data_IF_392619809216
#
_entry.id   IF_392619809216
#
_cell.length_a   1.000
_cell.length_b   1.000
_cell.length_c   1.000
_cell.angle_alpha   90.00
_cell.angle_beta   90.00
_cell.angle_gamma   90.00
#
_symmetry.space_group_name_H-M   'P 1'
#
loop_
_entity.id
_entity.type
_entity.pdbx_description
1 polymer ?
#
# COMPACT_ATOMS: atom_id res chain seq x y z
N UNK A 1 4.51 0.70 77.97
CA UNK A 1 5.90 0.57 78.17
C UNK A 1 6.84 0.10 77.11
N UNK A 2 8.22 0.46 76.73
CA UNK A 2 8.97 1.52 77.04
C UNK A 2 10.50 1.47 76.17
N UNK A 3 11.29 2.85 76.06
CA UNK A 3 11.93 2.82 75.21
C UNK A 3 13.13 1.48 75.57
N UNK A 4 13.85 1.24 74.39
CA UNK A 4 15.20 1.96 74.09
C UNK A 4 15.79 0.98 73.12
N UNK A 5 16.21 2.10 71.66
CA UNK A 5 17.16 2.85 71.11
C UNK A 5 18.49 2.46 71.38
N UNK A 6 19.56 2.92 69.91
CA UNK A 6 20.76 2.65 69.44
C UNK A 6 21.25 2.00 68.08
N UNK A 7 21.86 2.70 67.21
CA UNK A 7 22.76 3.78 66.70
C UNK A 7 24.55 3.13 67.05
N UNK A 8 24.82 3.28 65.71
CA UNK A 8 24.87 3.72 64.66
C UNK A 8 26.45 3.37 63.26
N UNK A 9 25.90 3.28 61.92
CA UNK A 9 27.24 3.19 61.41
C UNK A 9 26.52 2.85 60.02
N UNK A 10 26.37 3.03 58.58
CA UNK A 10 27.36 4.25 57.53
C UNK A 10 28.40 2.89 56.42
N UNK A 11 27.20 2.70 55.61
CA UNK A 11 27.89 2.81 53.91
C UNK A 11 29.55 3.12 53.71
N UNK A 12 29.66 2.82 52.24
CA UNK A 12 29.13 2.13 51.97
C UNK A 12 30.43 1.46 50.35
N UNK A 13 29.51 0.26 50.11
CA UNK A 13 30.86 -0.44 48.97
C UNK A 13 30.39 -1.36 47.86
N UNK A 14 30.30 -0.55 46.88
CA UNK A 14 29.79 -1.06 45.54
C UNK A 14 29.95 -2.80 45.01
N UNK A 15 29.03 -3.33 44.89
CA UNK A 15 29.22 -4.97 43.36
C UNK A 15 28.12 -5.01 42.91
N UNK A 16 28.18 -4.50 41.69
CA UNK A 16 26.89 -5.25 40.88
C UNK A 16 28.40 -5.82 39.58
N UNK A 17 27.79 -7.19 39.65
CA UNK A 17 28.14 -8.50 38.72
C UNK A 17 26.76 -9.11 38.06
N UNK A 18 27.36 -9.38 36.71
CA UNK A 18 26.73 -9.19 35.59
C UNK A 18 25.07 -9.68 35.47
N UNK A 19 24.71 -9.32 34.73
CA UNK A 19 23.08 -9.88 34.16
C UNK A 19 23.66 -10.75 32.74
N UNK A 20 22.93 -12.23 32.72
CA UNK A 20 23.73 -13.21 31.65
C UNK A 20 23.02 -13.13 30.43
N UNK A 21 23.29 -12.00 29.04
CA UNK A 21 22.66 -12.22 27.40
C UNK A 21 22.66 -13.27 26.92
N UNK A 22 22.07 -14.58 27.47
CA UNK A 22 22.22 -15.49 26.27
C UNK A 22 20.72 -16.10 26.24
N UNK A 23 19.71 -15.57 25.12
CA UNK A 23 18.95 -16.00 24.68
C UNK A 23 18.01 -15.00 23.93
N UNK A 24 19.34 -14.65 22.72
CA UNK A 24 18.78 -14.64 21.23
C UNK A 24 19.05 -15.25 20.50
N UNK A 25 17.78 -15.87 19.71
CA UNK A 25 18.23 -17.42 19.10
C UNK A 25 16.54 -17.09 17.82
N UNK A 26 17.01 -17.89 16.93
CA UNK A 26 15.83 -17.97 15.44
C UNK A 26 14.95 -16.34 14.87
N UNK A 27 15.70 -15.32 15.04
CA UNK A 27 15.15 -14.35 14.33
C UNK A 27 16.21 -14.13 13.24
N UNK A 28 17.26 -14.77 12.59
CA UNK A 28 17.92 -15.01 11.80
C UNK A 28 17.39 -15.83 10.25
N UNK A 29 16.85 -14.77 9.49
CA UNK A 29 17.07 -15.62 7.78
C UNK A 29 15.88 -15.47 7.05
N UNK A 30 15.16 -15.27 8.00
CA UNK A 30 13.54 -15.69 7.10
C UNK A 30 13.28 -14.30 5.95
N UNK A 31 13.53 -12.93 6.24
CA UNK A 31 13.59 -12.03 5.25
C UNK A 31 14.82 -12.29 4.49
N UNK A 32 16.18 -12.73 4.54
CA UNK A 32 16.97 -13.21 3.83
C UNK A 32 17.03 -14.15 2.78
N UNK A 33 15.90 -15.33 3.19
CA UNK A 33 15.63 -16.73 2.27
C UNK A 33 14.72 -15.74 1.42
N UNK A 34 13.62 -14.86 1.60
CA UNK A 34 12.69 -14.20 0.48
C UNK A 34 13.24 -13.24 -0.21
N UNK A 35 14.27 -13.15 0.14
CA UNK A 35 15.53 -12.47 -0.95
C UNK A 35 16.51 -12.60 -1.63
N UNK A 36 16.54 -14.19 -0.80
CA UNK A 36 17.62 -14.98 -1.61
C UNK A 36 16.88 -15.44 -2.97
N UNK A 37 15.81 -15.66 -3.12
CA UNK A 37 14.74 -16.29 -4.33
C UNK A 37 14.54 -15.93 -4.75
N UNK A 38 14.66 -14.02 -5.02
CA UNK A 38 14.31 -13.34 -5.50
C UNK A 38 14.85 -12.79 -6.12
N UNK A 39 16.30 -12.63 -5.74
CA UNK A 39 17.53 -12.17 -6.44
C UNK A 39 18.39 -13.31 -7.62
N UNK A 40 17.67 -14.54 -7.56
CA UNK A 40 17.92 -15.47 -8.54
C UNK A 40 18.12 -15.27 -9.84
N UNK A 41 18.14 -14.10 -10.62
CA UNK A 41 17.98 -14.48 -12.03
C UNK A 41 17.69 -13.26 -12.62
N UNK A 42 18.91 -12.61 -13.31
CA UNK A 42 19.33 -11.58 -13.88
C UNK A 42 18.82 -11.36 -15.27
N UNK A 43 18.98 -10.37 -16.70
CA UNK A 43 18.94 -10.36 -18.08
C UNK A 43 18.62 -9.27 -18.07
N UNK A 44 19.86 -8.62 -18.87
CA UNK A 44 19.86 -6.67 -18.83
C UNK A 44 19.44 -6.17 -20.25
N UNK A 45 18.00 -5.41 -20.05
CA UNK A 45 17.58 -4.62 -21.57
C UNK A 45 17.36 -3.71 -21.39
N UNK A 46 17.57 -2.13 -22.39
CA UNK A 46 17.40 -1.05 -22.57
C UNK A 46 16.48 -0.40 -23.04
N UNK A 47 15.47 0.88 -22.64
CA UNK A 47 14.99 1.91 -23.17
C UNK A 47 14.50 2.22 -24.71
N UNK A 48 13.50 1.80 -25.31
CA UNK A 48 13.43 2.21 -26.35
C UNK A 48 12.55 3.97 -26.66
N UNK A 49 12.08 4.42 -27.47
CA UNK A 49 11.85 5.93 -27.50
C UNK A 49 9.78 6.34 -27.33
N UNK A 50 9.68 6.73 -26.69
CA UNK A 50 8.58 7.22 -26.21
C UNK A 50 7.47 7.22 -26.80
N UNK A 51 6.35 6.46 -27.22
CA UNK A 51 5.35 6.12 -28.33
C UNK A 51 4.49 7.75 -28.09
N UNK A 52 3.14 7.74 -29.30
CA UNK A 52 2.00 7.89 -29.37
C UNK A 52 1.24 7.34 -28.00
N UNK A 53 0.27 8.13 -27.13
CA UNK A 53 -0.64 7.79 -26.11
C UNK A 53 -1.47 6.53 -26.58
N UNK A 54 -0.99 5.53 -26.60
CA UNK A 54 -1.80 4.33 -26.78
C UNK A 54 -3.07 4.27 -25.56
N UNK A 55 -3.74 3.47 -26.43
CA UNK A 55 -5.56 3.21 -25.26
C UNK A 55 -4.76 2.66 -24.15
N UNK A 56 -5.24 3.08 -23.10
CA UNK A 56 -5.08 2.47 -21.85
C UNK A 56 -4.86 1.11 -21.60
N UNK A 57 -4.30 0.21 -21.73
CA UNK A 57 -4.45 -1.51 -21.42
C UNK A 57 -5.46 -2.00 -20.73
N UNK A 58 -6.16 -2.55 -21.08
CA UNK A 58 -7.16 -3.66 -20.12
C UNK A 58 -6.07 -4.01 -18.75
N UNK A 59 -6.33 -4.26 -17.74
CA UNK A 59 -5.82 -4.87 -16.19
C UNK A 59 -5.28 -6.24 -17.01
N UNK A 60 -4.36 -6.39 -16.89
CA UNK A 60 -3.62 -8.32 -17.58
C UNK A 60 -4.18 -8.68 -16.54
N UNK A 61 -4.09 -10.18 -17.10
CA UNK A 61 -5.20 -11.66 -16.23
C UNK A 61 -4.60 -11.53 -15.18
N UNK A 62 -5.73 -11.32 -14.22
CA UNK A 62 -5.16 -11.85 -12.61
C UNK A 62 -4.19 -13.01 -12.38
N UNK A 63 -4.20 -13.62 -13.24
CA UNK A 63 -2.98 -15.03 -13.02
C UNK A 63 -1.79 -14.94 -13.98
N UNK A 64 -1.93 -13.52 -14.49
CA UNK A 64 -0.40 -12.99 -15.31
C UNK A 64 0.66 -13.01 -14.20
N UNK A 65 1.68 -13.99 -14.70
CA UNK A 65 3.19 -14.38 -13.62
C UNK A 65 3.91 -13.16 -14.30
N UNK A 66 4.14 -12.23 -13.00
CA UNK A 66 5.38 -10.72 -13.55
C UNK A 66 6.77 -11.49 -12.34
N UNK A 67 7.54 -11.33 -12.42
CA UNK A 67 8.65 -11.19 -11.64
C UNK A 67 9.57 -10.13 -12.45
N UNK A 68 9.50 -9.04 -11.12
CA UNK A 68 11.11 -7.40 -11.23
C UNK A 68 11.66 -7.52 -10.36
N UNK A 69 13.19 -7.11 -10.82
CA UNK A 69 13.86 -6.94 -9.49
C UNK A 69 14.70 -5.86 -10.07
N UNK A 70 15.35 -4.62 -9.49
CA UNK A 70 16.28 -3.62 -10.15
C UNK A 70 17.34 -2.98 -8.55
N UNK A 71 17.47 -2.36 -8.79
CA UNK A 71 18.55 -1.52 -8.12
C UNK A 71 19.30 -0.35 -8.17
N UNK A 72 19.61 0.65 -7.66
CA UNK A 72 20.43 1.68 -7.71
C UNK A 72 21.67 2.04 -6.91
N UNK A 73 22.42 2.78 -6.58
CA UNK A 73 23.64 3.44 -6.07
C UNK A 73 23.72 5.00 -6.10
N UNK A 74 22.42 5.63 -6.84
CA UNK A 74 22.04 6.93 -6.72
C UNK A 74 20.65 7.12 -5.75
N UNK A 75 20.99 8.13 -5.22
CA UNK A 75 19.68 7.94 -4.41
C UNK A 75 18.16 8.63 -4.84
N UNK A 76 18.43 9.93 -6.13
CA UNK A 76 17.94 10.16 -6.37
C UNK A 76 17.16 9.52 -7.86
N UNK A 77 18.28 8.50 -8.21
CA UNK A 77 17.26 7.78 -9.58
C UNK A 77 16.61 6.26 -8.55
N UNK A 78 16.84 6.13 -7.41
CA UNK A 78 16.12 5.10 -6.73
C UNK A 78 14.75 5.34 -6.21
N UNK A 79 14.66 6.91 -5.68
CA UNK A 79 13.40 7.50 -5.14
C UNK A 79 12.63 8.05 -6.88
N UNK A 80 12.91 7.92 -7.97
CA UNK A 80 12.31 8.02 -9.32
C UNK A 80 12.02 6.93 -9.56
N UNK A 81 12.63 5.78 -8.92
CA UNK A 81 12.14 4.63 -9.65
C UNK A 81 10.96 3.97 -8.48
N UNK A 82 11.16 3.87 -6.71
CA UNK A 82 10.33 4.16 -6.38
C UNK A 82 9.06 5.14 -6.89
N UNK A 83 8.77 6.03 -7.08
CA UNK A 83 7.99 6.70 -7.04
C UNK A 83 6.89 6.41 -8.15
N UNK A 84 7.70 5.87 -9.05
CA UNK A 84 6.81 5.04 -9.98
C UNK A 84 6.35 4.24 -10.21
N UNK A 85 6.92 3.14 -9.25
CA UNK A 85 6.77 1.60 -8.89
C UNK A 85 5.41 1.50 -8.26
N UNK A 86 5.81 2.75 -7.01
CA UNK A 86 4.58 2.33 -6.27
C UNK A 86 3.61 3.75 -6.43
N UNK A 87 3.32 4.03 -7.73
CA UNK A 87 2.15 5.17 -8.18
C UNK A 87 2.62 6.24 -7.00
N UNK A 88 3.23 6.50 -6.57
CA UNK A 88 3.79 7.24 -5.88
C UNK A 88 3.64 9.19 -5.74
N UNK A 89 3.66 9.87 -5.20
CA UNK A 89 4.07 11.58 -5.37
C UNK A 89 4.40 12.13 -4.03
N UNK A 90 5.74 13.04 -4.73
CA UNK A 90 6.25 13.55 -3.64
C UNK A 90 7.18 12.63 -2.67
N UNK A 91 8.00 11.99 -3.41
CA UNK A 91 8.86 11.01 -2.80
C UNK A 91 10.13 11.80 -2.76
N UNK A 92 10.50 12.31 -1.37
CA UNK A 92 12.19 12.79 -1.19
C UNK A 92 12.72 11.73 -0.39
N UNK A 93 13.83 11.64 -0.89
CA UNK A 93 14.99 11.04 -0.63
C UNK A 93 16.21 11.78 0.00
N UNK A 94 17.00 11.20 1.06
CA UNK A 94 18.12 11.62 1.57
C UNK A 94 18.75 10.67 1.84
N UNK A 95 20.37 10.56 1.92
CA UNK A 95 21.10 9.61 2.02
C UNK A 95 21.32 8.93 3.41
N UNK A 96 21.75 7.74 4.27
CA UNK A 96 22.02 7.43 5.23
C UNK A 96 22.95 7.73 5.96
N UNK A 97 23.61 7.56 7.23
CA UNK A 97 24.92 7.25 7.69
C UNK A 97 25.76 6.65 6.82
N UNK A 98 25.49 5.16 5.87
CA UNK A 98 26.05 4.47 5.34
C UNK A 98 26.12 4.99 4.06
N UNK A 99 26.99 4.54 3.03
CA UNK A 99 27.00 4.70 1.15
C UNK A 99 25.44 4.22 0.83
N UNK A 100 25.15 4.93 0.21
CA UNK A 100 23.86 4.97 -0.59
C UNK A 100 23.49 3.46 -1.44
N UNK A 101 22.91 2.76 -1.15
CA UNK A 101 22.22 1.49 -1.89
C UNK A 101 21.22 0.87 -1.73
N UNK A 102 20.38 0.85 -3.14
CA UNK A 102 18.93 0.77 -3.13
C UNK A 102 18.78 -1.06 -3.88
N UNK A 103 17.90 -1.57 -3.46
CA UNK A 103 17.13 -3.04 -4.12
C UNK A 103 15.85 -3.37 -3.78
N UNK A 104 15.37 -3.54 -4.83
CA UNK A 104 13.92 -4.13 -4.74
C UNK A 104 13.79 -5.21 -5.82
N UNK A 105 12.77 -6.19 -5.44
CA UNK A 105 12.46 -7.02 -5.98
C UNK A 105 10.65 -7.86 -5.66
N UNK A 106 10.27 -7.97 -6.66
CA UNK A 106 8.62 -8.40 -6.67
C UNK A 106 8.35 -9.46 -7.48
N UNK A 107 7.35 -10.72 -6.74
CA UNK A 107 7.22 -11.40 -8.10
C UNK A 107 5.86 -12.12 -7.44
N UNK A 108 5.00 -12.87 -8.42
CA UNK A 108 4.08 -12.94 -8.23
C UNK A 108 2.78 -13.09 -9.25
N UNK A 109 1.39 -12.92 -8.87
CA UNK A 109 0.35 -12.32 -10.27
C UNK A 109 -0.60 -11.17 -9.69
N UNK A 110 -1.43 -10.70 -10.00
CA UNK A 110 -2.64 -9.68 -9.55
C UNK A 110 -3.18 -9.99 -8.29
N UNK A 111 -3.34 -11.77 -8.37
CA UNK A 111 -4.41 -12.04 -6.96
C UNK A 111 -3.57 -11.87 -5.82
N UNK A 112 -2.03 -12.00 -5.89
CA UNK A 112 -1.08 -12.07 -4.49
C UNK A 112 0.40 -11.61 -5.53
N UNK A 113 1.29 -10.14 -4.68
CA UNK A 113 2.51 -10.87 -5.24
C UNK A 113 2.95 -10.39 -3.80
N UNK A 114 4.57 -11.15 -4.08
CA UNK A 114 5.69 -10.79 -2.85
C UNK A 114 6.72 -9.87 -3.28
N UNK A 115 6.73 -8.69 -2.08
CA UNK A 115 7.61 -7.95 -2.61
C UNK A 115 8.93 -8.22 -1.66
N UNK A 116 10.13 -7.25 -1.94
CA UNK A 116 11.15 -7.13 -0.78
C UNK A 116 12.04 -6.19 -1.24
N UNK A 117 13.08 -5.19 -0.29
CA UNK A 117 13.38 -4.01 -0.38
C UNK A 117 14.30 -3.66 0.45
N UNK A 118 15.93 -3.01 0.25
CA UNK A 118 16.34 -2.07 1.07
C UNK A 118 16.76 -1.30 0.29
N UNK A 119 16.96 0.02 1.33
CA UNK A 119 16.78 1.48 1.00
C UNK A 119 17.65 1.92 2.09
N UNK A 120 19.40 2.14 2.12
CA UNK A 120 20.06 2.61 2.97
C UNK A 120 20.01 4.40 3.48
N UNK A 121 19.42 5.24 2.45
CA UNK A 121 18.82 6.07 2.70
C UNK A 121 17.45 6.90 3.28
N UNK A 122 17.40 8.04 3.80
CA UNK A 122 16.05 7.92 4.01
C UNK A 122 14.81 8.17 3.38
N UNK A 123 13.43 7.71 3.40
CA UNK A 123 12.65 8.04 2.25
C UNK A 123 10.92 8.58 2.71
N UNK A 124 10.62 10.24 2.00
CA UNK A 124 9.20 10.50 2.18
C UNK A 124 8.40 10.19 1.26
N UNK A 125 7.52 10.49 1.35
CA UNK A 125 6.43 10.63 0.54
C UNK A 125 4.89 10.51 0.74
N UNK A 126 4.31 10.02 -0.28
CA UNK A 126 2.61 9.86 -0.60
C UNK A 126 2.23 9.15 -1.27
N UNK A 127 1.34 7.56 -0.65
CA UNK A 127 0.98 6.68 -1.66
C UNK A 127 -0.11 7.51 -1.49
N UNK A 128 -0.88 7.04 -2.85
CA UNK A 128 -2.14 6.71 -3.43
C UNK A 128 -3.33 5.69 -2.70
N UNK A 129 -4.94 6.17 -2.65
CA UNK A 129 -5.60 5.23 -2.37
C UNK A 129 -5.57 3.63 -3.76
N UNK A 130 -5.26 2.86 -2.59
CA UNK A 130 -5.62 1.80 -3.28
C UNK A 130 -6.74 0.86 -2.70
N UNK A 131 -7.09 -0.46 -3.61
CA UNK A 131 -8.04 -1.15 -2.94
C UNK A 131 -7.51 -2.45 -2.47
N UNK A 132 -6.49 -2.63 -2.63
CA UNK A 132 -5.45 -4.09 -2.28
C UNK A 132 -5.47 -4.25 -0.72
N UNK A 133 -5.15 -5.07 -0.16
CA UNK A 133 -4.88 -5.31 1.18
C UNK A 133 -3.10 -5.97 0.76
N UNK A 134 -2.84 -4.74 1.95
CA UNK A 134 -0.96 -4.72 2.11
C UNK A 134 -0.48 -5.19 3.20
N UNK A 135 -0.29 -5.71 3.34
CA UNK A 135 0.81 -6.48 4.91
C UNK A 135 1.87 -5.85 4.65
N UNK A 136 2.68 -5.47 5.90
CA UNK A 136 4.32 -4.69 5.64
C UNK A 136 4.77 -5.03 6.73
N UNK A 137 6.05 -5.33 6.72
CA UNK A 137 7.08 -5.33 7.98
C UNK A 137 8.57 -4.97 7.71
N UNK A 138 8.90 -4.28 8.96
CA UNK A 138 10.70 -4.05 8.66
C UNK A 138 11.53 -4.62 9.30
N UNK A 139 12.19 -5.50 9.17
CA UNK A 139 12.97 -6.44 9.71
C UNK A 139 14.46 -5.56 9.82
N UNK A 140 14.80 -4.31 9.75
CA UNK A 140 15.41 -2.98 9.85
C UNK A 140 15.32 -1.78 9.25
N UNK A 141 14.86 -0.89 10.72
CA UNK A 141 14.65 -0.18 10.48
C UNK A 141 13.11 0.61 10.72
N UNK A 142 12.40 1.42 10.44
CA UNK A 142 11.29 1.62 10.79
C UNK A 142 10.64 2.43 9.65
N UNK A 143 8.98 2.22 9.43
CA UNK A 143 7.92 3.36 8.66
C UNK A 143 7.30 4.13 9.87
N UNK A 144 6.86 5.17 9.31
CA UNK A 144 5.79 6.03 10.26
C UNK A 144 4.86 6.62 9.14
N UNK A 145 3.07 6.37 9.05
CA UNK A 145 2.22 6.56 8.16
C UNK A 145 1.73 7.32 8.95
N UNK A 146 0.85 8.64 8.19
CA UNK A 146 0.06 9.45 8.68
C UNK A 146 -1.36 9.12 7.55
N UNK A 147 -2.51 9.13 7.68
CA UNK A 147 -3.54 8.79 7.35
C UNK A 147 -4.88 9.63 7.63
N UNK A 148 -6.21 9.67 7.05
CA UNK A 148 -7.38 10.58 7.64
C UNK A 148 -7.70 9.63 8.62
N UNK A 149 -7.63 8.36 8.88
CA UNK A 149 -8.07 7.79 9.93
C UNK A 149 -6.92 7.84 11.55
N UNK A 150 -5.77 8.02 10.83
CA UNK A 150 -4.98 8.14 12.42
C UNK A 150 -3.91 8.16 12.25
N UNK A 151 -2.69 7.66 12.83
CA UNK A 151 -1.07 7.03 12.61
C UNK A 151 -0.76 5.78 12.86
N UNK A 152 0.29 5.12 12.15
CA UNK A 152 0.98 3.89 12.42
C UNK A 152 2.30 3.99 12.57
N UNK A 153 2.93 3.38 13.40
CA UNK A 153 4.71 3.51 13.10
C UNK A 153 4.90 2.23 13.56
N UNK A 154 5.39 1.58 12.64
CA UNK A 154 6.24 -0.42 12.91
C UNK A 154 7.12 -0.45 13.86
N UNK A 155 6.21 -1.64 14.69
CA UNK A 155 7.08 -2.30 15.81
C UNK A 155 7.73 -3.38 15.63
N UNK A 156 9.47 -2.88 14.98
CA UNK A 156 10.12 -3.96 14.52
C UNK A 156 9.96 -4.60 13.03
N UNK A 157 10.50 -5.83 13.33
CA UNK A 157 10.16 -6.59 11.83
C UNK A 157 8.54 -7.58 11.94
N UNK A 158 7.45 -6.81 13.05
CA UNK A 158 6.29 -7.49 13.06
C UNK A 158 5.26 -6.82 12.32
N UNK A 159 4.51 -7.87 11.34
CA UNK A 159 3.69 -7.49 10.32
C UNK A 159 2.58 -6.46 10.83
N UNK A 160 2.17 -5.25 9.68
CA UNK A 160 1.40 -4.21 10.19
C UNK A 160 0.29 -4.77 8.77
N UNK A 161 -1.00 -3.98 9.20
CA UNK A 161 -1.61 -3.98 7.75
C UNK A 161 -1.82 -2.37 7.32
N UNK A 162 -0.98 -1.90 6.21
CA UNK A 162 -1.16 -0.60 5.38
C UNK A 162 -2.14 0.34 5.14
N UNK A 163 -2.25 1.10 5.36
CA UNK A 163 -4.26 1.90 4.91
C UNK A 163 -4.44 2.47 3.72
N UNK A 164 -4.03 1.66 2.52
CA UNK A 164 -4.39 1.47 1.58
C UNK A 164 -5.59 2.40 1.05
N UNK A 165 -6.54 1.88 2.11
CA UNK A 165 -8.04 2.18 1.51
C UNK A 165 -8.34 4.13 1.56
N UNK A 166 -6.95 4.65 2.21
CA UNK A 166 -7.13 6.15 2.09
C UNK A 166 -5.70 6.52 1.25
N UNK A 167 -5.72 7.67 0.47
CA UNK A 167 -4.10 8.02 0.36
C UNK A 167 -3.64 8.43 1.57
N UNK A 168 -2.31 7.87 1.74
CA UNK A 168 -1.37 7.79 3.14
C UNK A 168 -0.11 8.85 2.92
N UNK A 169 0.72 9.76 3.73
CA UNK A 169 2.00 10.20 3.81
C UNK A 169 3.11 8.87 4.66
N UNK A 170 4.06 9.09 4.21
CA UNK A 170 4.62 7.83 4.99
C UNK A 170 6.42 8.83 4.94
N UNK A 171 6.38 8.19 5.93
CA UNK A 171 8.66 8.15 6.36
C UNK A 171 9.06 7.22 6.61
N UNK A 172 10.17 7.22 6.25
CA UNK A 172 11.20 5.93 6.63
C UNK A 172 12.36 6.09 6.51
N UNK A 173 12.85 5.44 8.01
CA UNK A 173 14.52 4.91 7.94
C UNK A 173 15.42 4.77 7.15
N UNK A 174 16.48 4.55 6.62
CA UNK A 174 17.07 3.38 6.44
C UNK A 174 16.76 1.94 6.80
N UNK A 175 16.41 1.72 5.79
CA UNK A 175 15.43 -0.12 6.40
C UNK A 175 15.63 -0.95 5.37
N UNK A 176 15.29 -1.84 5.22
CA UNK A 176 14.81 -3.60 4.54
C UNK A 176 13.25 -3.50 5.48
N UNK A 177 12.71 -4.00 4.34
CA UNK A 177 10.88 -4.24 3.94
C UNK A 177 11.12 -5.55 3.26
N UNK A 178 9.13 -6.08 3.80
CA UNK A 178 8.80 -6.95 2.81
C UNK A 178 7.90 -6.54 2.80
N UNK A 179 6.98 -7.35 2.04
CA UNK A 179 5.60 -6.64 1.42
C UNK A 179 4.88 -7.88 0.91
N UNK A 180 3.28 -8.48 1.51
CA UNK A 180 2.29 -9.04 0.47
C UNK A 180 1.39 -8.42 0.40
N UNK A 181 1.23 -8.37 -0.89
CA UNK A 181 -0.10 -7.46 -1.61
C UNK A 181 -1.05 -8.03 -2.24
N UNK A 182 -2.03 -8.40 -1.69
CA UNK A 182 -3.63 -9.07 -2.64
C UNK A 182 -4.31 -8.38 -2.81
N UNK A 183 -5.00 -8.76 -4.31
CA UNK A 183 -6.37 -8.56 -5.11
C UNK A 183 -7.39 -8.02 -3.70
N UNK A 184 -7.93 -7.31 -3.91
CA UNK A 184 -9.58 -7.15 -2.78
C UNK A 184 -10.89 -7.95 -3.55
N UNK A 185 -10.93 -8.10 -4.49
CA UNK A 185 -11.69 -9.15 -4.91
C UNK A 185 -11.35 -11.08 -4.02
N UNK A 186 -9.91 -10.92 -4.94
CA UNK A 186 -9.34 -12.20 -4.05
C UNK A 186 -9.49 -12.82 -2.79
N UNK A 187 -9.12 -11.47 -1.46
CA UNK A 187 -9.45 -11.74 -0.14
C UNK A 187 -10.33 -11.72 -0.01
N UNK A 188 -11.80 -11.21 -0.71
CA UNK A 188 -13.00 -10.92 -0.03
C UNK A 188 -13.86 -12.44 -1.04
N UNK A 189 -13.15 -13.01 -1.59
CA UNK A 189 -13.52 -14.32 -1.94
C UNK A 189 -13.02 -15.50 -0.99
N UNK A 190 -12.08 -15.55 -0.69
CA UNK A 190 -11.63 -16.22 0.28
C UNK A 190 -12.24 -15.66 1.81
N UNK A 191 -12.19 -14.72 2.02
CA UNK A 191 -13.14 -14.23 3.05
C UNK A 191 -14.69 -15.04 3.68
N UNK A 192 -15.21 -15.02 2.45
CA UNK A 192 -16.53 -15.44 2.07
C UNK A 192 -16.77 -16.70 2.16
N UNK A 193 -16.15 -17.71 2.08
CA UNK A 193 -15.79 -19.09 2.71
C UNK A 193 -16.04 -18.97 4.00
N UNK A 194 -15.14 -18.63 4.65
CA UNK A 194 -14.70 -18.54 6.21
C UNK A 194 -16.06 -18.08 6.89
N UNK A 195 -16.70 -16.70 6.53
CA UNK A 195 -17.92 -15.94 7.06
C UNK A 195 -19.35 -16.78 6.23
N UNK A 196 -19.86 -18.07 5.56
CA UNK A 196 -20.53 -18.51 4.68
C UNK A 196 -21.46 -17.69 3.67
N UNK A 197 -20.57 -16.31 3.71
CA UNK A 197 -21.38 -15.50 3.09
C UNK A 197 -21.32 -15.33 1.50
N UNK A 198 -22.19 -13.99 0.63
CA UNK A 198 -21.13 -13.45 -0.58
C UNK A 198 -19.68 -12.87 -0.80
N UNK A 199 -18.99 -12.84 -0.96
CA UNK A 199 -17.86 -11.98 -0.93
C UNK A 199 -18.21 -10.16 -0.83
N UNK A 200 -17.48 -9.56 0.06
CA UNK A 200 -17.83 -8.27 0.57
C UNK A 200 -16.09 -8.07 1.10
N UNK A 201 -16.67 -6.48 1.51
CA UNK A 201 -15.51 -6.09 1.80
C UNK A 201 -14.98 -6.51 3.36
N UNK A 202 -14.04 -6.25 3.27
CA UNK A 202 -13.28 -6.89 5.13
C UNK A 202 -12.53 -5.50 5.31
N UNK A 203 -12.86 -5.56 6.78
CA UNK A 203 -12.50 -4.56 7.54
C UNK A 203 -11.55 -4.83 8.91
N UNK A 204 -10.69 -4.30 8.34
CA UNK A 204 -9.25 -5.32 9.68
C UNK A 204 -9.26 -4.22 10.34
N UNK A 205 -8.39 -4.84 11.49
CA UNK A 205 -8.33 -3.29 13.00
C UNK A 205 -6.94 -3.18 12.66
N UNK A 206 -6.28 -2.19 11.48
CA UNK A 206 -5.26 -1.33 11.52
C UNK A 206 -4.66 -1.01 13.02
N UNK A 207 -4.99 -1.11 13.73
CA UNK A 207 -4.27 -0.64 15.59
C UNK A 207 -3.97 -2.46 15.95
N UNK A 208 -4.09 -3.61 15.38
CA UNK A 208 -4.32 -4.17 15.83
C UNK A 208 -2.39 -5.25 15.81
N UNK A 209 -1.67 -5.28 17.11
CA UNK A 209 -0.91 -6.21 16.76
C UNK A 209 -0.74 -7.68 16.83
N UNK A 210 -0.45 -8.53 16.08
CA UNK A 210 -0.80 -10.08 15.98
C UNK A 210 -0.22 -10.54 16.94
N UNK A 211 -0.72 -11.06 17.34
CA UNK A 211 -0.33 -12.01 18.24
C UNK A 211 0.86 -13.04 18.03
N UNK A 212 1.50 -13.44 18.93
CA UNK A 212 2.89 -14.48 18.68
C UNK A 212 2.64 -15.88 18.22
N UNK A 213 1.73 -16.08 18.86
CA UNK A 213 1.33 -17.81 18.14
C UNK A 213 1.08 -17.44 16.62
N UNK A 214 -0.33 -16.53 15.91
CA UNK A 214 -0.70 -16.25 14.96
C UNK A 214 0.42 -15.71 13.76
N UNK A 215 1.41 -15.00 14.48
CA UNK A 215 2.65 -14.58 13.93
C UNK A 215 3.78 -15.79 13.52
N UNK A 216 3.80 -16.36 14.56
CA UNK A 216 4.60 -18.17 14.12
C UNK A 216 4.06 -18.81 13.14
N UNK A 217 2.16 -18.79 12.85
CA UNK A 217 1.68 -19.86 11.81
C UNK A 217 1.97 -18.68 10.85
N UNK A 218 1.83 -17.44 10.45
CA UNK A 218 2.42 -16.44 9.58
C UNK A 218 3.27 -16.91 8.76
N UNK A 219 4.55 -17.26 9.64
CA UNK A 219 5.65 -17.04 9.18
C UNK A 219 5.69 -18.42 8.37
N UNK A 220 5.46 -19.54 9.29
CA UNK A 220 5.64 -20.82 8.69
C UNK A 220 4.72 -20.65 7.31
N UNK A 221 3.58 -20.63 7.12
CA UNK A 221 2.96 -20.50 5.94
C UNK A 221 3.66 -19.41 4.82
N UNK A 222 4.07 -18.54 5.16
CA UNK A 222 4.95 -17.18 4.01
C UNK A 222 6.45 -17.91 3.81
N UNK A 223 6.76 -18.98 4.49
CA UNK A 223 7.97 -19.68 4.18
C UNK A 223 7.65 -20.78 3.61
N UNK A 224 6.33 -21.69 3.29
CA UNK A 224 5.69 -22.59 3.02
C UNK A 224 5.58 -22.14 0.91
N UNK A 225 4.60 -21.06 1.57
CA UNK A 225 4.18 -20.57 -0.22
C UNK A 225 5.18 -19.95 -0.99
N UNK A 226 6.70 -19.24 -0.23
CA UNK A 226 7.57 -18.36 -1.34
C UNK A 226 7.37 -18.72 -2.24
N UNK A 227 8.45 -20.33 -2.25
CA UNK A 227 9.11 -20.70 -3.49
C UNK A 227 7.97 -21.35 -4.74
N UNK A 228 6.79 -21.37 -4.16
CA UNK A 228 5.45 -21.78 -4.99
C UNK A 228 4.78 -20.54 -5.55
N UNK A 229 5.39 -19.21 -4.22
CA UNK A 229 4.37 -17.92 -5.20
C UNK A 229 5.35 -17.37 -6.41
N UNK A 230 6.71 -17.20 -6.15
CA UNK A 230 7.64 -16.36 -6.64
C UNK A 230 8.43 -17.58 -7.96
N UNK A 231 8.08 -18.54 -8.26
CA UNK A 231 8.84 -19.18 -9.45
C UNK A 231 7.79 -19.05 -10.77
N UNK A 232 8.49 -18.68 -12.02
CA UNK A 232 7.62 -18.87 -13.14
C UNK A 232 6.79 -20.51 -13.22
N UNK A 233 8.10 -21.64 -13.05
CA UNK A 233 7.45 -22.46 -13.35
C UNK A 233 6.01 -23.10 -12.80
N UNK A 234 5.70 -22.59 -11.56
CA UNK A 234 4.64 -22.95 -10.79
C UNK A 234 3.11 -22.86 -11.67
N UNK A 235 2.76 -24.05 -11.69
CA UNK A 235 1.22 -24.30 -12.39
C UNK A 235 0.11 -23.71 -11.69
N UNK A 236 -0.83 -23.39 -13.05
CA UNK A 236 -1.53 -21.87 -11.92
C UNK A 236 -2.38 -22.50 -10.75
N UNK A 237 -2.79 -23.94 -10.85
CA UNK A 237 -3.66 -24.65 -10.11
C UNK A 237 -2.98 -24.78 -8.42
N UNK A 238 -1.33 -24.86 -8.60
CA UNK A 238 -0.39 -24.91 -6.97
C UNK A 238 -0.24 -23.29 -7.25
N UNK A 239 -0.16 -22.47 -7.98
CA UNK A 239 -0.22 -20.96 -7.04
C UNK A 239 -0.97 -20.91 -6.51
N UNK A 240 -2.34 -20.75 -7.12
CA UNK A 240 -3.55 -20.24 -6.21
C UNK A 240 -4.15 -21.15 -5.38
N UNK A 241 -3.51 -22.39 -4.84
CA UNK A 241 -3.66 -22.94 -3.67
C UNK A 241 -2.53 -22.01 -2.85
N UNK A 242 -1.35 -21.83 -3.09
CA UNK A 242 -0.41 -21.58 -2.34
C UNK A 242 -0.89 -19.74 -2.04
N UNK A 243 -1.28 -19.53 -2.67
CA UNK A 243 -2.34 -17.76 -3.03
C UNK A 243 -2.98 -18.15 -1.95
N UNK A 244 -4.22 -18.96 -1.61
CA UNK A 244 -5.07 -18.76 -0.85
C UNK A 244 -4.76 -19.02 0.47
N UNK A 245 -3.83 -20.09 1.00
CA UNK A 245 -2.88 -19.96 2.27
C UNK A 245 -2.70 -18.99 2.79
N UNK A 246 -2.41 -18.29 2.10
CA UNK A 246 -1.33 -17.28 2.44
C UNK A 246 -2.78 -15.73 2.77
N UNK A 247 -3.76 -15.97 1.62
CA UNK A 247 -5.09 -15.59 2.37
C UNK A 247 -5.58 -15.58 3.40
N UNK A 248 -5.87 -16.61 3.15
CA UNK A 248 -6.40 -17.40 4.82
C UNK A 248 -5.19 -16.88 5.98
N UNK A 249 -4.16 -17.41 6.06
CA UNK A 249 -3.29 -17.08 7.14
C UNK A 249 -3.19 -15.15 7.48
N UNK A 250 -3.53 -14.67 6.69
CA UNK A 250 -3.56 -13.11 6.73
C UNK A 250 -4.97 -12.85 7.54
N UNK A 251 -5.97 -13.59 7.24
CA UNK A 251 -7.63 -13.59 7.62
C UNK A 251 -7.15 -14.25 9.50
N UNK A 252 -6.33 -15.02 9.75
CA UNK A 252 -6.49 -15.43 10.89
C UNK A 252 -4.94 -14.22 11.79
N UNK A 253 -4.32 -13.60 11.06
CA UNK A 253 -3.43 -12.82 11.78
C UNK A 253 -3.83 -11.47 12.55
N UNK A 254 -4.88 -10.82 11.50
CA UNK A 254 -5.67 -9.70 12.01
C UNK A 254 -6.78 -10.11 12.06
N UNK A 255 -7.76 -9.12 13.53
CA UNK A 255 -8.89 -9.28 13.78
C UNK A 255 -9.15 -8.35 12.93
N UNK A 256 -10.28 -8.94 11.91
CA UNK A 256 -11.39 -8.62 10.82
C UNK A 256 -13.09 -8.78 11.10
N UNK A 257 -13.73 -7.57 10.50
CA UNK A 257 -15.04 -7.96 10.34
C UNK A 257 -16.02 -8.16 8.54
N UNK A 258 -16.83 -8.63 8.39
CA UNK A 258 -17.25 -8.46 7.03
C UNK A 258 -18.21 -6.75 6.93
N UNK A 259 -18.04 -6.46 6.04
CA UNK A 259 -19.07 -4.79 5.58
C UNK A 259 -20.31 -5.72 4.96
N UNK A 260 -21.19 -5.85 5.48
CA UNK A 260 -22.42 -5.89 5.26
C UNK A 260 -22.75 -4.80 3.99
N UNK A 261 -22.39 -5.21 2.88
CA UNK A 261 -23.06 -4.38 1.48
C UNK A 261 -24.48 -5.07 1.45
N UNK A 262 -25.78 -4.09 1.34
CA UNK A 262 -27.03 -4.20 1.18
C UNK A 262 -26.85 -5.22 0.66
N UNK A 263 -28.13 -6.08 0.47
CA UNK A 263 -28.45 -7.25 -0.77
C UNK A 263 -28.66 -6.66 -1.88
N UNK A 264 -29.82 -5.54 -2.14
CA UNK A 264 -29.91 -4.74 -3.05
C UNK A 264 -28.87 -4.06 -3.80
N UNK A 265 -27.99 -4.60 -3.45
CA UNK A 265 -26.35 -3.74 -3.98
C UNK A 265 -25.39 -4.82 -4.17
N UNK A 266 -26.09 -5.92 -4.37
CA UNK A 266 -24.71 -7.56 -4.36
C UNK A 266 -25.36 -7.75 -5.99
N UNK A 267 -25.62 -6.99 -6.98
CA UNK A 267 -26.11 -7.34 -8.14
C UNK A 267 -24.74 -7.33 -9.14
N UNK A 268 -24.67 -7.91 -9.79
CA UNK A 268 -23.66 -7.79 -11.25
C UNK A 268 -23.50 -6.24 -11.84
N UNK A 269 -24.26 -5.73 -11.94
CA UNK A 269 -24.78 -4.33 -11.96
C UNK A 269 -23.90 -3.17 -11.25
N UNK A 270 -23.77 -3.51 -9.83
CA UNK A 270 -23.46 -3.11 -8.83
C UNK A 270 -22.00 -3.46 -8.68
N UNK A 271 -21.42 -4.33 -8.85
CA UNK A 271 -19.91 -5.30 -9.05
C UNK A 271 -19.62 -4.19 -10.06
N UNK A 272 -19.77 -4.60 -11.59
CA UNK A 272 -19.25 -4.01 -12.60
C UNK A 272 -18.76 -1.99 -12.50
N UNK A 273 -20.22 -1.43 -11.77
CA UNK A 273 -19.54 -0.18 -11.04
C UNK A 273 -18.89 -0.15 -9.91
N UNK A 274 -18.47 -0.67 -9.04
CA UNK A 274 -17.69 -0.67 -8.16
C UNK A 274 -16.06 -1.04 -8.80
N UNK A 275 -15.64 -1.85 -9.91
CA UNK A 275 -15.04 -1.77 -10.78
C UNK A 275 -14.50 -0.54 -12.06
N UNK A 276 -15.50 -0.23 -11.77
CA UNK A 276 -15.65 1.24 -12.90
C UNK A 276 -14.93 2.21 -12.27
N UNK A 277 -15.39 2.38 -10.95
CA UNK A 277 -14.82 3.25 -9.78
C UNK A 277 -13.54 2.95 -9.27
N UNK A 278 -13.11 1.81 -9.09
CA UNK A 278 -12.02 1.20 -8.85
C UNK A 278 -11.05 2.00 -10.27
N UNK A 279 -11.09 1.28 -11.41
CA UNK A 279 -10.85 1.57 -12.77
C UNK A 279 -10.37 3.40 -12.64
N UNK A 280 -11.23 4.41 -12.60
CA UNK A 280 -11.03 5.86 -12.38
C UNK A 280 -10.11 5.87 -10.88
N UNK A 281 -9.92 5.39 -10.01
CA UNK A 281 -9.39 5.92 -9.39
C UNK A 281 -7.54 5.43 -9.39
N UNK A 282 -7.59 4.16 -9.60
CA UNK A 282 -6.79 4.00 -10.86
C UNK A 282 -5.74 4.64 -11.29
N UNK A 283 -6.50 5.30 -12.90
CA UNK A 283 -6.08 6.03 -13.86
C UNK A 283 -6.53 7.72 -13.80
N UNK A 284 -6.47 7.95 -12.35
CA UNK A 284 -7.09 9.04 -12.61
C UNK A 284 -6.71 10.22 -13.00
N UNK A 285 -5.34 10.12 -13.42
CA UNK A 285 -4.08 10.92 -13.88
C UNK A 285 -3.76 11.49 -15.31
N UNK A 286 -4.36 9.98 -15.40
CA UNK A 286 -4.27 9.63 -16.97
C UNK A 286 -5.47 10.01 -17.65
N UNK A 287 -5.35 10.13 -19.03
CA UNK A 287 -6.18 10.77 -19.70
C UNK A 287 -7.80 9.95 -20.09
N UNK A 288 -7.98 9.58 -19.19
CA UNK A 288 -9.29 8.60 -19.48
C UNK A 288 -10.47 9.13 -19.88
N UNK A 289 -11.39 8.42 -20.76
CA UNK A 289 -12.65 8.61 -21.49
C UNK A 289 -13.55 8.05 -20.41
N UNK A 290 -14.80 7.89 -20.80
CA UNK A 290 -16.17 7.75 -20.64
C UNK A 290 -16.22 6.06 -21.32
N UNK A 291 -15.09 6.04 -22.24
CA UNK A 291 -15.43 5.10 -23.07
C UNK A 291 -14.27 4.00 -22.65
N UNK A 292 -13.18 4.10 -21.96
CA UNK A 292 -11.88 3.60 -21.08
C UNK A 292 -12.80 3.05 -20.57
N UNK A 293 -13.24 3.50 -19.24
CA UNK A 293 -14.33 3.40 -18.04
C UNK A 293 -14.93 2.17 -18.39
N UNK A 294 -16.01 2.43 -19.45
CA UNK A 294 -16.41 1.55 -20.00
C UNK A 294 -16.45 -0.23 -20.17
N UNK A 295 -15.16 0.06 -21.31
CA UNK A 295 -14.72 -0.98 -21.94
C UNK A 295 -14.12 -1.93 -20.64
N UNK A 296 -13.51 -1.52 -20.07
CA UNK A 296 -12.21 -2.15 -18.79
C UNK A 296 -13.72 -2.67 -17.68
N UNK A 297 -14.69 -2.20 -18.04
CA UNK A 297 -16.08 -3.33 -16.95
C UNK A 297 -16.65 -4.19 -18.05
N UNK A 298 -16.43 -4.14 -18.89
CA UNK A 298 -17.17 -4.72 -20.03
C UNK A 298 -18.75 -4.07 -19.94
N UNK A 299 -18.76 -3.07 -20.70
CA UNK A 299 -20.26 -2.22 -20.29
C UNK A 299 -19.99 -1.45 -21.89
N UNK A 300 -21.75 -1.40 -22.15
CA UNK A 300 -21.56 -0.02 -23.05
C UNK A 300 -21.39 1.46 -22.31
N UNK A 301 -20.67 2.49 -23.07
CA UNK A 301 -20.79 3.56 -22.45
C UNK A 301 -22.08 4.03 -21.81
N UNK A 302 -23.37 4.22 -22.31
CA UNK A 302 -24.80 4.21 -21.83
C UNK A 302 -25.32 3.93 -21.15
N UNK A 303 -24.49 2.30 -21.02
CA UNK A 303 -24.60 1.54 -19.17
C UNK A 303 -24.38 2.05 -18.53
N UNK A 304 -22.75 2.52 -18.90
CA UNK A 304 -21.66 3.04 -17.57
C UNK A 304 -22.69 4.42 -16.82
N UNK A 305 -22.89 5.21 -17.90
CA UNK A 305 -23.97 6.79 -17.66
C UNK A 305 -24.59 6.31 -17.22
N UNK A 306 -25.77 5.58 -17.20
CA UNK A 306 -26.95 5.61 -16.57
C UNK A 306 -26.37 5.20 -15.16
N UNK A 307 -25.51 4.07 -14.52
CA UNK A 307 -26.01 3.43 -13.96
C UNK A 307 -24.94 4.46 -12.60
N UNK A 308 -23.97 4.83 -13.05
CA UNK A 308 -23.32 5.98 -12.26
C UNK A 308 -23.83 6.88 -12.46
N UNK A 309 -25.02 7.89 -12.93
CA UNK A 309 -26.28 8.79 -12.36
C UNK A 309 -27.37 8.28 -11.67
N UNK A 310 -27.74 6.41 -11.33
CA UNK A 310 -28.42 6.10 -11.07
C UNK A 310 -27.79 5.76 -9.39
N UNK A 311 -26.96 5.19 -9.40
CA UNK A 311 -26.37 4.86 -7.60
C UNK A 311 -25.20 6.12 -7.15
N UNK A 312 -24.56 7.14 -8.08
CA UNK A 312 -23.51 7.76 -7.74
C UNK A 312 -24.02 9.19 -7.99
N UNK A 313 -25.33 9.31 -7.94
CA UNK A 313 -25.83 10.59 -9.01
C UNK A 313 -24.79 11.39 -9.74
N UNK A 314 -24.25 10.90 -10.30
CA UNK A 314 -23.02 11.75 -10.99
C UNK A 314 -22.63 10.78 -12.89
N UNK A 315 -22.54 11.33 -14.10
CA UNK A 315 -21.65 11.11 -14.83
C UNK A 315 -20.61 11.34 -14.80
N UNK A 316 -19.81 9.67 -15.46
CA UNK A 316 -18.31 9.50 -15.29
C UNK A 316 -17.75 10.29 -15.57
N UNK A 317 -17.54 11.37 -16.79
CA UNK A 317 -16.89 12.63 -16.90
C UNK A 317 -17.12 13.58 -15.38
N UNK A 318 -18.00 13.13 -14.58
CA UNK A 318 -18.35 14.14 -13.24
C UNK A 318 -17.79 13.71 -12.14
N UNK A 319 -17.68 12.03 -12.34
CA UNK A 319 -17.01 11.63 -10.92
C UNK A 319 -15.45 11.64 -11.28
N UNK A 320 -14.76 11.09 -12.62
CA UNK A 320 -13.51 11.33 -12.85
C UNK A 320 -13.11 13.16 -12.51
N UNK A 321 -13.77 13.58 -12.56
CA UNK A 321 -13.72 15.08 -12.21
C UNK A 321 -13.82 15.49 -10.89
N UNK A 322 -14.68 15.00 -9.84
CA UNK A 322 -14.61 14.74 -8.50
C UNK A 322 -13.62 14.46 -7.37
N UNK A 323 -13.12 12.78 -8.22
CA UNK A 323 -12.11 12.21 -7.75
C UNK A 323 -10.91 13.18 -7.80
N UNK A 324 -10.52 13.72 -8.96
CA UNK A 324 -9.64 14.93 -9.13
C UNK A 324 -9.44 16.35 -8.46
N UNK A 325 -10.65 16.36 -8.27
CA UNK A 325 -10.86 17.44 -7.20
C UNK A 325 -10.15 16.86 -5.47
N UNK A 326 -10.75 16.00 -5.27
CA UNK A 326 -10.08 15.10 -3.69
C UNK A 326 -8.37 14.95 -4.04
N UNK A 327 -8.01 14.50 -5.05
CA UNK A 327 -6.53 14.34 -5.38
C UNK A 327 -5.53 15.99 -5.44
N UNK A 328 -6.48 16.34 -6.03
CA UNK A 328 -5.72 18.31 -5.96
C UNK A 328 -6.07 18.51 -4.39
N UNK A 329 -7.10 18.61 -3.42
CA UNK A 329 -7.03 18.64 -2.15
C UNK A 329 -5.97 18.01 -1.38
N UNK A 330 -5.87 16.63 -1.61
CA UNK A 330 -4.56 16.02 -0.52
C UNK A 330 -2.91 16.15 -1.09
N UNK A 331 -3.14 16.95 -2.29
CA UNK A 331 -1.63 17.43 -3.04
C UNK A 331 -1.66 18.83 -2.38
N UNK A 332 -2.69 19.82 -1.88
CA UNK A 332 -2.56 20.97 -1.23
C UNK A 332 -2.47 20.71 0.27
N UNK A 333 -3.12 20.06 1.10
CA UNK A 333 -3.01 19.71 2.09
C UNK A 333 -1.39 19.23 2.66
N UNK A 334 -0.83 18.17 1.83
CA UNK A 334 0.51 17.99 2.45
C UNK A 334 1.66 18.97 1.14
N UNK A 335 1.37 20.37 1.02
CA UNK A 335 1.83 20.85 0.10
C UNK A 335 3.13 22.04 1.41
N UNK A 336 4.08 21.75 1.05
CA UNK A 336 4.49 23.07 1.69
C UNK A 336 4.07 24.95 0.97
N UNK A 337 3.43 25.61 1.66
CA UNK A 337 2.75 26.97 1.42
C UNK A 337 4.36 27.91 0.34
N UNK A 338 5.52 27.74 0.82
CA UNK A 338 6.44 28.43 0.23
C UNK A 338 6.98 28.30 -1.13
N UNK A 339 6.37 26.38 -1.21
CA UNK A 339 7.07 26.00 -2.76
C UNK A 339 6.06 25.48 -3.49
N UNK A 340 4.97 25.11 -3.25
CA UNK A 340 3.88 24.26 -3.64
C UNK A 340 3.09 25.68 -4.63
N UNK A 341 3.12 25.32 -5.86
CA UNK A 341 1.87 26.60 -5.98
C UNK A 341 0.64 25.45 -7.09
N UNK A 342 -0.61 26.21 -6.54
CA UNK A 342 -2.07 25.73 -6.81
C UNK A 342 -2.31 25.43 -8.18
N UNK A 343 -1.59 26.52 -8.83
CA UNK A 343 -1.52 26.54 -10.74
C UNK A 343 -0.79 25.05 -10.99
N UNK A 344 0.08 24.61 -10.47
CA UNK A 344 0.48 23.54 -11.11
C UNK A 344 0.19 22.17 -10.25
N UNK A 345 -0.17 22.09 -9.09
CA UNK A 345 -1.00 20.81 -8.94
C UNK A 345 -2.46 21.03 -9.25
N UNK A 346 -3.31 21.96 -9.80
CA UNK A 346 -4.10 22.00 -10.58
C UNK A 346 -4.32 21.20 -11.69
N UNK A 347 -3.38 22.03 -12.85
CA UNK A 347 -2.52 21.80 -13.93
C UNK A 347 -2.11 19.78 -13.93
N UNK A 348 -1.50 19.62 -13.22
CA UNK A 348 -0.96 18.50 -12.99
C UNK A 348 -1.99 17.30 -12.88
N UNK A 349 -3.21 17.60 -11.95
CA UNK A 349 -4.36 16.95 -12.03
C UNK A 349 -5.40 17.31 -13.16
N UNK A 350 -4.73 17.65 -14.37
CA UNK A 350 -5.88 18.21 -15.47
C UNK A 350 -6.77 19.20 -15.79
N UNK A 351 -6.43 19.87 -14.90
CA UNK A 351 -7.31 21.29 -14.65
C UNK A 351 -6.88 22.70 -15.48
N UNK A 352 -6.96 22.24 -16.94
CA UNK A 352 -6.38 23.21 -17.81
C UNK A 352 -6.94 24.73 -17.75
N UNK A 353 -7.97 25.18 -17.28
CA UNK A 353 -8.95 26.15 -16.94
C UNK A 353 -8.91 26.76 -15.55
N UNK A 354 -7.68 27.25 -14.94
CA UNK A 354 -7.97 27.32 -13.10
C UNK A 354 -9.01 28.21 -12.99
N UNK A 355 -9.80 29.18 -13.78
CA UNK A 355 -10.74 29.80 -13.00
C UNK A 355 -11.87 29.20 -12.59
N UNK A 356 -11.83 28.19 -14.08
CA UNK A 356 -13.05 26.81 -13.66
C UNK A 356 -12.73 26.08 -12.76
N UNK A 357 -12.04 26.17 -12.37
CA UNK A 357 -11.05 24.76 -11.39
C UNK A 357 -11.47 25.39 -10.20
N UNK A 358 -11.03 26.57 -9.69
CA UNK A 358 -11.07 27.40 -8.65
C UNK A 358 -12.83 27.08 -8.04
N UNK A 359 -13.56 27.51 -8.93
CA UNK A 359 -14.89 27.79 -8.65
C UNK A 359 -15.64 26.62 -8.13
N UNK A 360 -15.06 25.26 -9.29
CA UNK A 360 -15.48 23.97 -8.70
C UNK A 360 -14.83 23.45 -7.17
N UNK A 361 -13.62 23.71 -7.05
CA UNK A 361 -13.23 23.43 -5.96
C UNK A 361 -14.15 24.07 -4.40
N UNK A 362 -13.89 25.33 -4.64
CA UNK A 362 -14.80 26.22 -3.68
C UNK A 362 -16.51 25.65 -3.67
N UNK A 363 -17.09 25.15 -4.61
CA UNK A 363 -18.36 24.09 -4.62
C UNK A 363 -18.30 22.87 -3.89
N UNK A 364 -16.88 22.12 -4.12
CA UNK A 364 -17.03 20.96 -3.19
C UNK A 364 -16.36 20.91 -1.93
N UNK A 365 -15.78 22.00 -1.40
CA UNK A 365 -14.97 21.78 -0.05
C UNK A 365 -15.35 22.73 0.20
N UNK A 366 -15.71 24.32 0.23
CA UNK A 366 -16.14 25.51 0.67
C UNK A 366 -14.74 26.15 1.45
N UNK A 367 -13.80 25.94 0.71
CA UNK A 367 -12.89 27.11 1.05
C UNK A 367 -11.81 27.38 -0.49
N UNK A 368 -11.65 28.32 -0.62
CA UNK A 368 -9.95 28.38 -2.00
C UNK A 368 -8.92 27.47 -2.08
N UNK A 369 -8.36 27.12 -2.80
CA UNK A 369 -7.69 26.17 -2.96
C UNK A 369 -6.05 26.48 -2.52
N UNK A 370 -6.10 28.14 -2.26
CA UNK A 370 -4.59 28.81 -1.62
C UNK A 370 -5.15 28.14 -0.08
N UNK A 371 -6.34 28.35 0.26
CA UNK A 371 -6.35 28.29 1.54
C UNK A 371 -6.20 27.08 2.43
N UNK A 372 -7.03 25.98 1.22
CA UNK A 372 -6.31 24.81 1.62
C UNK A 372 -5.00 24.62 2.23
N UNK A 373 -4.21 25.08 1.05
CA UNK A 373 -2.67 25.04 1.00
C UNK A 373 -2.18 25.84 2.31
N UNK A 374 -2.47 26.90 2.90
CA UNK A 374 -2.31 27.71 4.21
C UNK A 374 -2.85 26.98 5.22
N UNK A 375 -2.72 25.47 5.56
CA UNK A 375 -3.57 24.47 6.74
C UNK A 375 -2.24 23.99 7.18
#
# INVERSE_FOLDING_TARGET
MTSTYTTQGLDPTTSRSPADPARGGHERDDALDLARDLDAGLATGLAGPTPVPAPVPPLPPIDEFHRDAWSATDVEEAREQLEVALGGRRFRARPGAEPFSFRFATAGDRRLSLQTGTFTGHLQGIIPWSRDYVVSWFPTGSVTIDYPKGHLTSVGGRPFLTPTETSYSFAMTPHRHSIVQLDAGFLEDVAATRHGGPPQRVDFDHAAVPADDALAAWRGVLAEVTPVVVSPETGASDRLLAQTALAEALLDLFPWRPVAVPAELRTERTRRLRLAAEYVHAYVDRAISSSDIAAAVDMHPRTLQQQMQEYLGASPTRFVRGVRLDRVRLDLLHGDPRTTLVSEVATRWGFVHLGRFSAAYVARFGEYPRDTLAR
#
